data_IF_045513544543
#
_entry.id   IF_045513544543
#
_cell.length_a   1.000
_cell.length_b   1.000
_cell.length_c   1.000
_cell.angle_alpha   90.00
_cell.angle_beta   90.00
_cell.angle_gamma   90.00
#
_symmetry.space_group_name_H-M   'P 1'
#
loop_
_entity.id
_entity.type
_entity.pdbx_description
1 polymer ?
#
# COMPACT_ATOMS: atom_id res chain seq x y z
N UNK A 1 -16.06 -4.25 6.98
CA UNK A 1 -17.75 -4.53 6.98
C UNK A 1 -17.57 -4.84 5.66
N UNK A 2 -17.56 -6.44 5.79
CA UNK A 2 -18.00 -7.47 5.04
C UNK A 2 -19.86 -6.84 4.99
N UNK A 3 -20.14 -6.79 4.15
CA UNK A 3 -21.62 -6.30 3.83
C UNK A 3 -22.74 -7.59 3.57
N UNK A 4 -24.23 -7.44 4.18
CA UNK A 4 -24.63 -8.59 4.32
C UNK A 4 -25.44 -9.19 2.47
N UNK A 5 -25.00 -8.44 1.58
CA UNK A 5 -25.33 -8.48 0.48
C UNK A 5 -24.50 -9.75 -0.48
N UNK A 6 -22.73 -10.12 -0.20
CA UNK A 6 -22.12 -10.65 -0.93
C UNK A 6 -21.46 -12.12 -0.01
N UNK A 7 -22.16 -12.66 0.75
CA UNK A 7 -21.73 -13.93 1.53
C UNK A 7 -21.57 -13.60 3.00
N UNK A 8 -22.27 -13.99 3.46
CA UNK A 8 -22.68 -13.90 5.43
C UNK A 8 -20.43 -13.45 5.94
N UNK A 9 -21.01 -11.97 6.84
CA UNK A 9 -20.07 -11.69 7.01
C UNK A 9 -19.16 -12.98 8.27
N UNK A 10 -18.04 -13.88 7.89
CA UNK A 10 -18.22 -15.07 8.68
C UNK A 10 -18.25 -14.89 10.08
N UNK A 11 -17.09 -14.32 10.91
CA UNK A 11 -16.44 -14.39 12.10
C UNK A 11 -17.43 -12.66 12.84
N UNK A 12 -17.98 -12.19 12.14
CA UNK A 12 -18.62 -10.76 12.58
C UNK A 12 -20.15 -11.60 12.97
N UNK A 13 -21.17 -12.63 12.33
CA UNK A 13 -22.01 -12.98 12.92
C UNK A 13 -22.04 -14.00 14.03
N UNK A 14 -20.46 -15.09 14.00
CA UNK A 14 -20.53 -16.09 14.99
C UNK A 14 -20.68 -15.19 16.49
N UNK A 15 -19.26 -14.47 16.63
CA UNK A 15 -18.77 -13.88 18.04
C UNK A 15 -19.56 -12.39 18.46
N UNK A 16 -19.94 -12.46 19.67
CA UNK A 16 -20.85 -11.78 20.36
C UNK A 16 -19.89 -10.73 21.14
N UNK A 17 -20.31 -9.57 21.51
CA UNK A 17 -19.63 -9.11 23.01
C UNK A 17 -18.15 -9.00 22.59
N UNK A 18 -17.05 -8.83 24.30
CA UNK A 18 -15.79 -8.94 24.12
C UNK A 18 -15.35 -9.92 23.53
N UNK A 19 -15.59 -11.03 22.50
CA UNK A 19 -14.63 -11.48 21.03
C UNK A 19 -14.92 -10.66 20.10
N UNK A 20 -16.30 -9.87 19.95
CA UNK A 20 -16.58 -9.13 18.11
C UNK A 20 -15.47 -8.04 18.89
N UNK A 21 -15.38 -7.34 20.42
CA UNK A 21 -14.39 -6.56 20.35
C UNK A 21 -12.72 -6.66 20.12
N UNK A 22 -12.38 -7.83 20.52
CA UNK A 22 -11.16 -7.88 19.95
C UNK A 22 -10.62 -8.37 18.58
N UNK A 23 -11.76 -8.89 17.85
CA UNK A 23 -11.51 -8.46 16.49
C UNK A 23 -11.19 -7.18 15.87
N UNK A 24 -11.90 -6.66 16.19
CA UNK A 24 -12.23 -5.24 15.75
C UNK A 24 -10.69 -4.81 16.31
N UNK A 25 -10.44 -4.76 17.24
CA UNK A 25 -9.46 -3.94 17.90
C UNK A 25 -7.78 -4.59 16.90
N UNK A 26 -7.93 -5.83 16.74
CA UNK A 26 -6.99 -6.33 15.95
C UNK A 26 -7.23 -5.73 14.50
N UNK A 27 -8.39 -5.93 13.85
CA UNK A 27 -8.56 -4.99 12.23
C UNK A 27 -7.84 -4.18 12.60
N UNK A 28 -7.98 -2.95 13.31
CA UNK A 28 -6.94 -1.62 13.75
C UNK A 28 -5.98 -1.41 14.22
N UNK A 29 -5.37 -2.43 14.84
CA UNK A 29 -4.28 -2.95 15.13
C UNK A 29 -3.39 -3.46 13.82
N UNK A 30 -3.83 -4.09 13.30
CA UNK A 30 -3.07 -4.55 11.82
C UNK A 30 -2.90 -3.49 11.15
N UNK A 31 -4.05 -2.74 10.76
CA UNK A 31 -3.46 -0.96 10.12
C UNK A 31 -3.03 -0.39 10.65
N UNK A 32 -3.08 -0.29 12.01
CA UNK A 32 -2.03 0.79 12.48
C UNK A 32 -0.48 0.15 12.38
N UNK A 33 0.04 -1.02 12.91
CA UNK A 33 1.37 -1.57 12.61
C UNK A 33 1.94 -1.61 11.41
N UNK A 34 0.69 -1.88 10.33
CA UNK A 34 1.71 -1.84 8.85
C UNK A 34 1.77 -0.18 8.37
N UNK A 35 0.80 0.66 9.19
CA UNK A 35 1.18 1.72 8.77
C UNK A 35 2.79 2.46 9.57
N UNK A 36 3.20 1.92 10.73
CA UNK A 36 4.16 2.00 11.39
C UNK A 36 5.60 1.27 10.72
N UNK A 37 4.77 0.34 9.84
CA UNK A 37 6.06 -0.28 8.70
C UNK A 37 6.49 0.06 7.58
N UNK A 38 5.60 0.92 7.06
CA UNK A 38 5.21 1.39 6.11
C UNK A 38 6.25 3.30 6.25
N UNK A 39 5.88 3.30 7.17
CA UNK A 39 6.86 4.54 7.82
C UNK A 39 8.42 4.95 7.97
N UNK A 40 8.27 3.57 8.76
CA UNK A 40 9.70 3.04 8.51
C UNK A 40 10.65 2.48 7.48
N UNK A 41 10.55 2.10 6.58
CA UNK A 41 10.79 1.64 5.36
C UNK A 41 11.24 2.26 4.33
N UNK A 42 10.20 3.26 3.80
CA UNK A 42 9.76 4.17 2.89
C UNK A 42 9.75 5.61 3.37
N UNK A 43 9.09 6.27 4.63
CA UNK A 43 9.36 7.51 4.55
C UNK A 43 10.46 7.93 5.87
N UNK A 44 11.55 7.58 5.40
CA UNK A 44 12.91 7.66 6.77
C UNK A 44 12.82 7.46 7.78
N UNK A 45 11.81 6.61 8.02
CA UNK A 45 11.04 6.75 10.02
C UNK A 45 11.53 8.10 10.70
N UNK A 46 12.24 7.61 11.43
CA UNK A 46 12.66 8.87 12.45
C UNK A 46 13.46 10.21 12.15
N UNK A 47 14.02 10.04 10.86
CA UNK A 47 14.96 11.30 10.41
C UNK A 47 13.56 12.43 10.29
N UNK A 48 13.93 13.23 10.80
CA UNK A 48 13.25 15.22 10.61
C UNK A 48 13.99 16.16 10.84
N UNK A 49 14.18 17.32 10.08
CA UNK A 49 14.76 18.19 10.59
C UNK A 49 14.60 19.40 11.76
N UNK A 50 13.23 19.14 12.15
CA UNK A 50 12.72 20.26 13.15
C UNK A 50 12.37 19.38 14.65
N UNK A 51 12.01 18.07 14.73
CA UNK A 51 11.18 17.72 15.88
C UNK A 51 11.85 16.80 16.59
N UNK A 52 11.69 16.41 17.57
CA UNK A 52 11.98 15.18 18.67
C UNK A 52 11.62 13.80 17.63
N UNK A 53 13.00 12.74 17.62
CA UNK A 53 12.60 11.91 16.52
C UNK A 53 11.39 11.22 16.74
N UNK A 54 11.16 10.91 18.21
CA UNK A 54 9.81 9.97 18.17
C UNK A 54 8.54 10.82 17.78
N UNK A 55 8.05 11.23 18.11
CA UNK A 55 7.28 12.64 17.47
C UNK A 55 7.11 12.74 16.14
N UNK A 56 7.97 13.10 15.30
CA UNK A 56 8.36 12.43 13.70
C UNK A 56 7.38 11.36 13.59
N UNK A 57 7.79 9.86 14.11
CA UNK A 57 7.96 8.63 13.88
C UNK A 57 6.52 8.68 14.03
N UNK A 58 5.53 9.10 15.12
CA UNK A 58 4.34 8.63 15.53
C UNK A 58 3.65 9.91 14.38
N UNK A 59 3.87 11.12 14.16
CA UNK A 59 3.39 12.16 13.06
C UNK A 59 3.24 11.54 11.78
N UNK A 60 4.34 10.91 11.31
CA UNK A 60 4.10 10.10 9.97
C UNK A 60 3.66 9.32 9.55
N UNK A 61 3.84 8.35 11.20
CA UNK A 61 2.45 6.55 11.33
C UNK A 61 1.24 6.96 11.30
N UNK A 62 1.10 8.03 11.84
CA UNK A 62 -0.96 8.74 11.97
C UNK A 62 -1.24 9.09 10.71
N UNK A 63 -0.10 9.74 10.18
CA UNK A 63 -0.51 10.34 8.71
C UNK A 63 -0.71 9.19 7.86
N UNK A 64 -0.02 8.31 7.81
CA UNK A 64 -0.24 7.18 7.03
C UNK A 64 -1.57 6.33 7.25
N UNK A 65 -1.82 5.71 8.34
CA UNK A 65 -3.09 5.61 8.99
C UNK A 65 -4.05 6.52 7.97
N UNK A 66 -4.02 7.77 8.76
CA UNK A 66 -5.14 8.55 7.98
C UNK A 66 -5.34 8.60 6.36
N UNK A 67 -4.02 8.18 5.71
CA UNK A 67 -4.69 7.76 4.57
C UNK A 67 -5.37 6.37 4.40
N UNK A 68 -4.33 5.43 5.28
CA UNK A 68 -5.48 4.10 5.06
C UNK A 68 -6.96 4.08 5.39
N UNK A 69 -7.11 4.94 6.53
CA UNK A 69 -8.63 5.22 6.77
C UNK A 69 -9.75 5.91 5.84
N UNK A 70 -8.83 6.92 5.25
CA UNK A 70 -9.31 7.64 4.39
C UNK A 70 -9.66 7.10 2.64
N UNK A 71 -8.52 6.16 2.45
CA UNK A 71 -8.85 5.37 0.94
C UNK A 71 -10.16 4.44 1.53
N UNK A 72 -9.78 3.92 2.10
CA UNK A 72 -11.65 2.71 2.93
C UNK A 72 -12.70 3.58 2.79
N UNK A 73 -12.61 5.30 3.09
CA UNK A 73 -14.05 6.05 2.65
C UNK A 73 -14.27 6.10 1.39
N UNK A 74 -12.96 6.79 0.29
CA UNK A 74 -13.34 7.35 -0.38
C UNK A 74 -13.61 6.42 -1.84
N UNK A 75 -13.08 5.03 -1.83
CA UNK A 75 -12.95 4.51 -2.77
C UNK A 75 -14.41 3.34 -3.02
N UNK A 76 -15.01 3.66 -4.04
CA UNK A 76 -16.15 2.64 -4.18
C UNK A 76 -15.20 0.75 -4.13
N UNK A 77 -16.27 -0.46 -3.98
CA UNK A 77 -16.07 -1.13 -3.42
C UNK A 77 -15.65 -1.69 -5.32
N UNK A 78 -14.36 -2.11 -4.72
CA UNK A 78 -14.31 -3.64 -5.98
C UNK A 78 -14.15 -4.95 -5.87
N UNK A 79 -14.42 -5.61 -7.56
CA UNK A 79 -15.15 -7.16 -6.67
C UNK A 79 -13.38 -7.46 -6.38
N UNK A 80 -13.32 -8.66 -5.70
CA UNK A 80 -12.39 -9.58 -5.36
C UNK A 80 -11.66 -10.07 -6.52
N UNK A 81 -12.23 -10.37 -7.55
CA UNK A 81 -11.90 -11.06 -8.70
C UNK A 81 -10.68 -9.95 -9.33
N UNK A 82 -11.42 -8.65 -9.86
CA UNK A 82 -10.71 -7.35 -10.16
C UNK A 82 -9.30 -7.11 -9.30
N UNK A 83 -9.58 -7.22 -7.94
CA UNK A 83 -8.67 -7.11 -7.16
C UNK A 83 -7.34 -7.88 -7.14
N UNK A 84 -7.90 -9.34 -7.26
CA UNK A 84 -6.71 -10.38 -7.74
C UNK A 84 -5.87 -10.45 -8.93
N UNK A 85 -6.99 -9.83 -10.03
CA UNK A 85 -6.14 -9.37 -11.18
C UNK A 85 -5.03 -8.20 -10.96
N UNK A 86 -5.60 -7.19 -9.97
CA UNK A 86 -4.53 -5.74 -10.02
C UNK A 86 -2.96 -6.40 -9.35
N UNK A 87 -3.27 -6.92 -8.42
CA UNK A 87 -2.30 -7.29 -7.18
C UNK A 87 -1.28 -8.64 -8.03
N UNK A 88 -2.13 -9.65 -8.93
CA UNK A 88 -1.25 -10.75 -9.49
C UNK A 88 -0.66 -10.28 -10.83
N UNK A 89 -1.57 -9.39 -11.69
CA UNK A 89 -1.33 -8.93 -12.90
C UNK A 89 -0.03 -7.64 -13.45
N UNK A 90 -0.65 -6.82 -12.09
CA UNK A 90 -0.40 -5.57 -12.50
C UNK A 90 0.85 -5.39 -11.28
N UNK A 91 0.78 -5.14 -10.20
CA UNK A 91 1.30 -5.20 -9.11
C UNK A 91 3.00 -6.12 -8.68
N UNK A 92 2.12 -7.21 -8.99
CA UNK A 92 3.44 -8.30 -8.65
C UNK A 92 4.81 -8.33 -9.59
N UNK A 93 4.30 -8.17 -10.81
CA UNK A 93 5.31 -7.98 -12.03
C UNK A 93 6.37 -6.70 -11.76
N UNK A 94 5.21 -5.51 -11.74
CA UNK A 94 5.99 -4.41 -11.20
C UNK A 94 7.18 -4.12 -10.27
N UNK A 95 6.86 -4.94 -9.37
CA UNK A 95 7.78 -5.10 -8.06
C UNK A 95 8.83 -5.66 -8.15
N UNK A 96 8.79 -6.86 -9.46
CA UNK A 96 9.73 -7.62 -9.76
C UNK A 96 10.78 -6.67 -10.92
N UNK A 97 10.03 -6.16 -11.41
CA UNK A 97 10.74 -5.19 -12.37
C UNK A 97 11.67 -3.80 -11.87
N UNK A 98 10.92 -3.37 -10.99
CA UNK A 98 11.87 -2.50 -10.34
C UNK A 98 13.15 -2.94 -9.33
N UNK A 99 12.61 -4.21 -8.99
CA UNK A 99 13.57 -5.14 -7.87
C UNK A 99 14.68 -5.22 -9.21
N UNK A 100 14.94 -5.64 -10.20
CA UNK A 100 15.54 -5.89 -11.34
C UNK A 100 16.59 -4.17 -11.45
N UNK A 101 15.77 -3.44 -11.57
CA UNK A 101 16.63 -1.97 -11.95
C UNK A 101 16.60 -1.73 -11.24
N UNK A 102 16.72 -1.52 -9.74
CA UNK A 102 17.56 -1.00 -8.86
C UNK A 102 18.63 -1.74 -8.15
N UNK A 103 18.29 -3.45 -8.64
CA UNK A 103 20.11 -3.95 -8.69
C UNK A 103 21.34 -3.78 -9.62
N UNK A 104 20.30 -3.43 -10.46
CA UNK A 104 21.66 -2.74 -11.76
C UNK A 104 21.76 -1.40 -11.53
N UNK A 105 21.12 -0.96 -11.21
CA UNK A 105 21.45 0.72 -10.62
C UNK A 105 22.46 0.67 -9.66
N UNK A 106 22.13 0.32 -8.46
CA UNK A 106 23.23 -0.10 -7.96
C UNK A 106 25.08 -0.65 -8.23
N UNK A 107 24.63 -1.51 -9.26
CA UNK A 107 25.82 -2.41 -9.83
C UNK A 107 26.25 -1.43 -11.15
N UNK A 108 26.06 -0.61 -11.33
CA UNK A 108 26.56 0.92 -12.57
C UNK A 108 27.38 1.81 -11.64
N UNK A 109 26.53 2.36 -10.72
CA UNK A 109 26.76 3.26 -10.16
C UNK A 109 27.11 3.71 -8.67
N UNK A 110 28.28 2.87 -8.16
CA UNK A 110 28.96 2.20 -6.58
C UNK A 110 29.00 3.41 -6.07
N UNK A 111 29.41 4.92 -6.54
CA UNK A 111 29.72 6.16 -5.80
C UNK A 111 28.92 6.95 -6.05
N UNK A 112 27.48 6.69 -6.67
CA UNK A 112 26.12 7.53 -6.88
C UNK A 112 25.44 8.48 -5.38
N UNK A 113 25.96 9.41 -4.90
CA UNK A 113 25.53 10.23 -4.03
C UNK A 113 23.99 10.07 -4.09
N UNK A 114 23.46 9.70 -2.66
CA UNK A 114 22.07 9.12 -2.27
C UNK A 114 20.95 10.47 -3.01
N UNK A 115 21.63 11.32 -2.56
CA UNK A 115 20.70 12.53 -3.43
C UNK A 115 19.97 12.75 -4.96
N UNK A 116 21.29 12.07 -5.51
CA UNK A 116 21.53 12.01 -7.14
C UNK A 116 20.43 10.71 -7.37
N UNK A 117 20.32 9.75 -6.49
CA UNK A 117 19.69 8.26 -6.74
C UNK A 117 17.47 8.08 -6.41
N UNK A 118 17.82 9.32 -5.60
CA UNK A 118 16.45 9.54 -5.40
C UNK A 118 15.49 9.94 -6.08
N UNK A 119 15.61 11.31 -6.86
CA UNK A 119 14.91 11.77 -8.11
C UNK A 119 15.05 10.63 -9.24
N UNK A 120 16.26 9.95 -9.40
CA UNK A 120 15.87 9.01 -10.93
C UNK A 120 15.40 7.79 -10.53
N UNK A 121 14.76 7.34 -9.07
CA UNK A 121 14.73 6.21 -9.07
C UNK A 121 12.75 6.49 -9.14
N UNK A 122 12.46 7.61 -9.06
CA UNK A 122 11.16 8.11 -8.91
C UNK A 122 10.93 8.27 -10.07
N UNK A 123 11.52 8.92 -10.92
CA UNK A 123 11.45 9.51 -12.38
C UNK A 123 11.24 7.83 -13.57
N UNK A 124 12.30 6.85 -12.76
CA UNK A 124 11.96 5.26 -13.14
C UNK A 124 10.74 4.77 -12.94
N UNK A 125 10.34 4.82 -11.79
CA UNK A 125 9.11 4.38 -11.06
C UNK A 125 7.56 5.28 -12.00
N UNK A 126 8.07 6.26 -11.82
CA UNK A 126 6.98 7.04 -12.79
C UNK A 126 6.32 6.30 -14.31
N UNK A 127 7.96 6.54 -15.18
CA UNK A 127 7.77 6.01 -16.09
C UNK A 127 7.51 4.40 -16.45
N UNK A 128 8.27 3.62 -15.64
CA UNK A 128 7.72 2.48 -15.45
C UNK A 128 5.97 1.91 -15.28
N UNK A 129 5.32 2.54 -13.89
CA UNK A 129 3.83 2.69 -13.68
C UNK A 129 3.23 3.35 -14.96
N UNK A 130 3.78 4.72 -15.55
CA UNK A 130 2.99 5.49 -17.11
C UNK A 130 3.31 4.06 -18.07
N UNK A 131 4.37 3.28 -18.36
CA UNK A 131 3.90 1.98 -19.45
C UNK A 131 3.65 0.90 -19.49
N UNK A 132 3.86 0.40 -18.07
CA UNK A 132 2.64 -0.50 -17.80
C UNK A 132 1.67 -0.37 -17.48
N UNK A 133 0.86 0.55 -17.33
CA UNK A 133 -0.48 1.35 -17.53
C UNK A 133 -0.87 1.21 -18.85
N UNK A 134 -0.43 1.39 -19.53
CA UNK A 134 -0.68 1.45 -20.72
C UNK A 134 -0.85 0.06 -21.65
N UNK A 135 -0.09 -0.77 -21.07
CA UNK A 135 -0.01 -2.50 -21.43
C UNK A 135 -1.73 -3.34 -20.58
N UNK A 136 -1.85 -2.40 -19.50
CA UNK A 136 -3.08 -2.81 -18.97
C UNK A 136 -3.94 -1.92 -18.83
N UNK A 137 -4.72 -2.16 -20.15
CA UNK A 137 -6.58 -1.47 -19.94
C UNK A 137 -6.92 -2.51 -18.58
N UNK A 138 -7.07 -2.35 -17.58
CA UNK A 138 -7.96 -3.00 -16.90
C UNK A 138 -9.04 -3.76 -17.45
N UNK A 139 -9.90 -4.69 -17.68
CA UNK A 139 -11.53 -4.90 -18.24
C UNK A 139 -12.12 -4.64 -17.86
N UNK A 140 -12.34 -3.48 -17.69
CA UNK A 140 -13.81 -2.73 -17.57
C UNK A 140 -14.88 -3.10 -18.71
N UNK A 141 -14.42 -4.20 -19.15
CA UNK A 141 -14.97 -4.99 -20.67
C UNK A 141 -16.35 -5.73 -19.83
N UNK A 142 -17.34 -5.03 -19.56
CA UNK A 142 -18.93 -5.71 -19.75
C UNK A 142 -19.08 -6.20 -18.55
N UNK A 143 -19.74 -5.36 -17.52
CA UNK A 143 -21.09 -5.62 -16.60
C UNK A 143 -22.13 -5.51 -17.29
N UNK A 144 -22.40 -6.82 -18.38
CA UNK A 144 -23.32 -6.73 -19.21
C UNK A 144 -24.32 -8.12 -18.26
N UNK A 145 -25.24 -7.61 -17.52
CA UNK A 145 -26.51 -7.73 -16.72
C UNK A 145 -26.29 -8.57 -15.23
#
# INVERSE_FOLDING_TARGET
FEADSELTAGFHTEYSGMKFAMFYLTEYGEALALSAIITTLFLSGWKGPLLAPWLWFVLKTITVFFVMVWTRTTLPRVRIDQLMALSWKFLFPLALINLFITAIEVLVWPEALPWTMIPVNITIMAVLVLLWSKFFKLGWGRVAV
#
